data_IF_958150889008
#
_entry.id   IF_958150889008
#
_cell.length_a   1.000
_cell.length_b   1.000
_cell.length_c   1.000
_cell.angle_alpha   90.00
_cell.angle_beta   90.00
_cell.angle_gamma   90.00
#
_symmetry.space_group_name_H-M   'P 1'
#
loop_
_entity.id
_entity.type
_entity.pdbx_description
1 polymer ?
#
# COMPACT_ATOMS: atom_id res chain seq x y z
N UNK A 1 32.58 6.97 1.09
CA UNK A 1 31.82 5.87 1.37
C UNK A 1 30.29 6.53 1.96
N UNK A 2 30.15 7.69 2.33
CA UNK A 2 28.84 8.62 2.20
C UNK A 2 28.05 8.23 1.47
N UNK A 3 28.21 8.46 -0.24
CA UNK A 3 27.82 8.49 -1.12
C UNK A 3 26.96 7.34 -1.48
N UNK A 4 28.15 6.10 -1.13
CA UNK A 4 27.66 4.54 -1.12
C UNK A 4 26.34 4.39 -0.48
N UNK A 5 26.34 5.13 0.93
CA UNK A 5 25.42 4.83 1.73
C UNK A 5 24.38 5.27 1.50
N UNK A 6 24.51 6.63 0.77
CA UNK A 6 23.03 7.45 0.31
C UNK A 6 22.42 6.75 -0.91
N UNK A 7 23.33 6.17 -1.92
CA UNK A 7 22.36 5.30 -2.89
C UNK A 7 21.80 3.91 -2.59
N UNK A 8 22.31 3.04 -1.53
CA UNK A 8 21.99 2.17 -1.26
C UNK A 8 20.76 2.37 -0.48
N UNK A 9 20.28 3.65 0.13
CA UNK A 9 18.90 4.18 1.45
C UNK A 9 18.06 4.37 0.23
N UNK A 10 18.70 4.92 -0.93
CA UNK A 10 17.37 5.71 -1.48
C UNK A 10 17.10 4.34 -2.58
N UNK A 11 17.58 3.52 -3.15
CA UNK A 11 17.71 1.92 -3.79
C UNK A 11 16.58 1.86 -3.08
N UNK A 12 16.87 1.50 -1.22
CA UNK A 12 15.99 0.75 -0.38
C UNK A 12 14.49 1.74 -0.56
N UNK A 13 14.60 2.64 -0.34
CA UNK A 13 13.39 3.57 -0.24
C UNK A 13 13.00 3.01 -1.56
N UNK A 14 13.23 3.34 -3.03
CA UNK A 14 12.62 2.50 -4.10
C UNK A 14 12.10 1.24 -4.01
N UNK A 15 12.53 0.34 -3.43
CA UNK A 15 12.11 -0.71 -3.11
C UNK A 15 11.09 -1.52 -2.28
N UNK A 16 10.94 -0.04 -0.97
CA UNK A 16 9.81 -0.19 -0.45
C UNK A 16 8.89 0.70 -0.57
N UNK A 17 8.87 1.93 -1.74
CA UNK A 17 8.02 2.25 -2.87
C UNK A 17 7.17 1.07 -3.61
N UNK A 18 8.03 0.31 -4.04
CA UNK A 18 7.38 -0.82 -5.01
C UNK A 18 6.54 -2.16 -3.86
N UNK A 19 7.20 -2.19 -2.70
CA UNK A 19 6.24 -2.99 -2.34
C UNK A 19 5.00 -2.67 -1.19
N UNK A 20 4.94 -1.06 -1.40
CA UNK A 20 3.83 -0.56 -0.63
C UNK A 20 3.01 -0.66 -2.02
N UNK A 21 2.98 -0.35 -3.07
CA UNK A 21 2.24 -0.37 -4.40
C UNK A 21 1.94 -2.06 -4.42
N UNK A 22 2.62 -3.29 -4.61
CA UNK A 22 2.19 -5.05 -4.66
C UNK A 22 0.80 -4.91 -3.04
N UNK A 23 1.75 -4.34 -2.32
CA UNK A 23 0.47 -4.79 -1.20
C UNK A 23 -1.21 -3.81 -1.86
N UNK A 24 -1.02 -2.56 -1.94
CA UNK A 24 -1.56 -1.86 -2.42
C UNK A 24 -2.79 -2.72 -3.88
N UNK A 25 -2.00 -3.25 -4.67
CA UNK A 25 -2.68 -3.88 -4.97
C UNK A 25 -3.82 -4.91 -4.58
N UNK A 26 -3.36 -6.09 -3.41
CA UNK A 26 -3.92 -6.93 -3.10
C UNK A 26 -4.88 -6.29 -1.99
N UNK A 27 -4.54 -4.95 -2.03
CA UNK A 27 -5.46 -4.33 -0.81
C UNK A 27 -6.70 -3.20 -2.09
N UNK A 28 -7.05 -3.37 -3.25
CA UNK A 28 -7.02 -2.64 -4.36
C UNK A 28 -7.50 -1.32 -3.51
N UNK A 29 -6.04 -0.79 -3.14
CA UNK A 29 -6.08 0.42 -2.65
C UNK A 29 -7.11 0.76 -1.61
N UNK A 30 -7.78 0.31 -1.05
CA UNK A 30 -8.75 0.46 -0.27
C UNK A 30 -8.01 0.96 0.98
N UNK A 31 -7.01 0.64 1.67
CA UNK A 31 -5.75 1.11 2.94
C UNK A 31 -5.20 2.09 2.16
N UNK A 32 -5.67 3.62 2.95
CA UNK A 32 -5.29 4.81 2.37
C UNK A 32 -3.68 4.99 2.16
N UNK A 33 -2.91 4.68 3.36
CA UNK A 33 -1.35 4.66 3.10
C UNK A 33 -0.89 3.94 2.12
N UNK A 34 -1.29 3.01 1.18
CA UNK A 34 -1.28 2.41 0.70
C UNK A 34 -1.22 3.06 -1.07
N UNK A 35 -1.84 3.94 -1.12
CA UNK A 35 -2.00 5.32 -2.22
C UNK A 35 -0.29 5.95 -2.27
N UNK A 36 -0.06 6.36 -0.76
CA UNK A 36 1.22 7.09 -0.88
C UNK A 36 2.30 6.76 -1.65
N UNK A 37 2.48 5.21 -2.58
CA UNK A 37 3.76 4.69 -3.11
C UNK A 37 4.01 5.37 -4.26
N UNK A 38 3.23 6.25 -5.03
CA UNK A 38 3.31 6.97 -6.07
C UNK A 38 4.30 7.80 -6.01
N UNK A 39 3.78 8.74 -4.93
CA UNK A 39 5.21 9.90 -4.54
C UNK A 39 6.06 9.39 -3.67
N UNK A 40 6.12 8.40 -3.14
CA UNK A 40 7.46 8.03 -2.65
C UNK A 40 8.14 7.42 -3.74
N UNK A 41 7.80 6.47 -4.55
CA UNK A 41 8.69 6.21 -5.72
C UNK A 41 9.37 7.22 -6.54
N UNK A 42 8.78 8.36 -6.90
CA UNK A 42 9.18 9.55 -7.76
C UNK A 42 10.38 10.00 -6.63
N UNK A 43 10.12 10.50 -5.12
CA UNK A 43 11.07 11.18 -4.63
C UNK A 43 11.92 10.22 -4.65
N UNK A 44 12.02 8.82 -4.19
CA UNK A 44 13.26 8.01 -3.97
C UNK A 44 14.08 7.58 -5.50
N UNK A 45 13.38 7.34 -6.51
CA UNK A 45 14.11 8.25 -8.20
C UNK A 45 14.97 9.25 -7.46
N UNK A 46 14.39 10.30 -7.85
CA UNK A 46 15.03 11.55 -7.40
C UNK A 46 16.28 11.38 -6.78
N UNK A 47 16.10 10.95 -5.53
CA UNK A 47 17.16 10.90 -4.44
C UNK A 47 18.03 10.07 -4.91
N UNK A 48 17.75 8.96 -5.95
CA UNK A 48 18.46 7.53 -6.19
C UNK A 48 19.68 8.88 -7.07
N UNK A 49 19.31 9.48 -8.44
CA UNK A 49 19.97 9.98 -9.61
C UNK A 49 20.85 11.34 -9.24
N UNK A 50 19.93 11.98 -7.64
CA UNK A 50 20.72 12.54 -7.53
C UNK A 50 21.76 12.47 -7.17
N UNK A 51 21.84 11.61 -6.32
CA UNK A 51 23.64 10.80 -5.37
C UNK A 51 24.02 10.61 -6.72
N UNK A 52 23.37 9.48 -7.69
CA UNK A 52 24.16 9.09 -8.24
C UNK A 52 25.20 10.31 -9.31
N UNK A 53 24.75 11.30 -9.43
CA UNK A 53 25.06 12.51 -10.76
C UNK A 53 26.16 13.29 -9.68
N UNK A 54 26.11 13.37 -8.00
CA UNK A 54 26.14 14.47 -7.25
C UNK A 54 27.61 13.72 -7.26
N UNK A 55 28.75 15.38 -6.95
CA UNK A 55 30.38 14.98 -6.89
C UNK A 55 30.38 14.57 -5.49
N UNK A 56 31.99 13.73 -4.92
CA UNK A 56 31.72 13.47 -3.61
C UNK A 56 32.27 14.23 -3.03
N UNK A 57 32.47 15.89 -3.14
CA UNK A 57 32.86 17.02 -2.25
C UNK A 57 31.79 17.70 -2.04
N UNK A 58 30.29 17.95 -2.83
CA UNK A 58 29.54 17.89 -2.33
C UNK A 58 28.49 17.20 -1.42
N UNK A 59 28.46 15.43 -1.36
CA UNK A 59 28.09 14.34 -0.85
C UNK A 59 29.03 14.67 0.71
N UNK A 60 30.06 14.88 0.64
CA UNK A 60 30.54 15.07 2.15
C UNK A 60 30.36 16.01 2.87
N UNK A 61 29.81 17.34 2.21
CA UNK A 61 29.38 17.86 3.37
C UNK A 61 27.98 17.52 3.88
N UNK A 62 27.14 16.74 3.41
CA UNK A 62 26.00 16.10 4.06
C UNK A 62 26.51 16.13 5.63
N UNK A 63 25.71 16.57 6.48
CA UNK A 63 25.83 15.87 8.30
C UNK A 63 25.55 14.30 8.10
N UNK A 64 26.29 14.05 9.06
CA UNK A 64 26.02 12.50 9.28
C UNK A 64 25.31 12.21 10.04
N UNK A 65 24.07 13.59 10.85
CA UNK A 65 23.13 13.47 11.66
C UNK A 65 21.88 12.79 10.34
N UNK A 66 21.79 13.69 9.08
CA UNK A 66 20.87 13.27 8.20
C UNK A 66 21.30 11.85 7.97
N UNK A 67 22.57 10.79 7.91
CA UNK A 67 22.87 9.58 7.45
C UNK A 67 22.00 8.87 8.26
N UNK A 68 21.87 9.33 9.64
CA UNK A 68 21.37 8.66 10.64
C UNK A 68 19.86 9.13 10.58
N UNK A 69 19.11 9.93 10.45
CA UNK A 69 17.57 10.02 10.90
C UNK A 69 17.26 9.60 9.92
N UNK A 70 17.82 9.68 7.96
CA UNK A 70 16.87 9.06 7.22
C UNK A 70 16.57 7.05 7.07
N UNK A 71 17.13 6.69 7.51
CA UNK A 71 17.19 5.27 7.46
C UNK A 71 15.96 4.88 8.91
N UNK A 72 16.14 5.70 9.62
CA UNK A 72 15.15 5.53 10.95
C UNK A 72 13.99 6.25 10.67
N UNK A 73 13.66 7.08 9.80
CA UNK A 73 12.71 7.80 9.19
C UNK A 73 11.79 6.70 8.28
N UNK A 74 12.73 5.84 7.52
CA UNK A 74 12.31 4.89 6.61
C UNK A 74 11.79 3.29 7.23
N UNK A 75 12.26 3.37 8.38
CA UNK A 75 11.75 2.27 9.43
C UNK A 75 10.45 2.64 10.03
N UNK A 76 10.61 3.51 10.70
CA UNK A 76 9.48 4.29 11.14
C UNK A 76 7.79 4.39 10.10
N UNK A 77 8.15 5.30 8.86
CA UNK A 77 7.26 4.86 8.09
C UNK A 77 6.64 3.44 7.66
N UNK A 78 7.62 3.18 7.35
CA UNK A 78 7.41 1.39 7.11
C UNK A 78 6.71 0.63 7.86
N UNK A 79 6.79 0.66 9.41
CA UNK A 79 6.32 0.64 10.41
C UNK A 79 4.66 1.03 10.80
N UNK A 80 4.38 1.96 10.51
CA UNK A 80 3.34 2.83 10.66
C UNK A 80 2.19 1.50 9.13
N UNK A 81 2.33 1.75 7.84
CA UNK A 81 2.29 1.02 7.03
C UNK A 81 1.95 -0.15 7.49
N UNK A 82 2.91 -0.97 7.34
CA UNK A 82 2.78 -2.67 7.75
C UNK A 82 1.69 -2.71 9.05
N UNK A 83 1.91 -2.17 10.21
CA UNK A 83 1.23 -1.86 11.83
C UNK A 83 -0.37 -1.66 11.11
N UNK A 84 -0.73 -1.35 10.54
CA UNK A 84 -2.27 -0.58 10.15
C UNK A 84 -2.62 -1.26 8.77
N UNK A 85 -1.78 -2.30 8.06
CA UNK A 85 -2.85 -3.47 7.22
C UNK A 85 -3.94 -4.13 7.98
N UNK A 86 -4.92 -4.31 7.14
CA UNK A 86 -5.79 -5.48 8.04
C UNK A 86 -5.46 -7.23 7.51
N UNK A 87 -5.96 -7.83 8.33
CA UNK A 87 -5.72 -8.83 8.38
C UNK A 87 -5.80 -9.77 7.05
N UNK A 88 -6.45 -9.45 6.91
CA UNK A 88 -7.80 -9.97 5.42
C UNK A 88 -7.38 -9.22 3.96
N UNK A 89 -6.94 -9.21 2.90
CA UNK A 89 -7.01 -8.80 1.70
C UNK A 89 -8.25 -8.64 1.26
N UNK A 90 -8.22 -7.44 0.19
CA UNK A 90 -9.70 -7.10 0.19
C UNK A 90 -9.91 -8.46 -1.66
N UNK A 91 -8.87 -8.82 -1.91
CA UNK A 91 -8.70 -10.12 -2.94
C UNK A 91 -9.05 -11.47 -1.90
N UNK A 92 -8.72 -11.77 -0.62
CA UNK A 92 -8.95 -12.58 0.14
C UNK A 92 -10.26 -12.62 0.23
N UNK A 93 -10.89 -11.67 0.35
CA UNK A 93 -12.79 -11.11 0.95
C UNK A 93 -13.29 -11.38 -0.41
N UNK A 94 -12.81 -11.23 -1.26
CA UNK A 94 -13.76 -11.59 -2.82
C UNK A 94 -13.71 -13.34 -2.75
N UNK A 95 -12.57 -13.72 -2.67
CA UNK A 95 -12.48 -15.35 -2.54
C UNK A 95 -13.30 -15.97 -1.70
N UNK A 96 -13.30 -15.21 -0.23
CA UNK A 96 -14.00 -15.96 0.92
C UNK A 96 -15.73 -16.30 -0.01
N UNK A 97 -16.21 -15.06 -0.21
CA UNK A 97 -17.03 -14.52 -0.66
C UNK A 97 -17.48 -15.53 -1.57
N UNK A 98 -17.08 -15.93 -2.81
CA UNK A 98 -17.04 -16.16 -4.17
C UNK A 98 -17.45 -17.71 -3.71
N UNK A 99 -16.34 -18.56 -3.04
CA UNK A 99 -16.44 -19.28 -2.43
C UNK A 99 -17.45 -19.97 -1.77
N UNK A 100 -17.72 -19.41 -0.39
CA UNK A 100 -18.82 -19.68 0.61
C UNK A 100 -20.42 -19.23 -0.51
N UNK A 101 -20.56 -18.44 -0.76
CA UNK A 101 -21.99 -17.93 -1.23
C UNK A 101 -22.38 -18.39 -2.99
N UNK A 102 -21.17 -18.82 -3.39
CA UNK A 102 -21.59 -18.94 -5.18
C UNK A 102 -22.01 -18.03 -6.34
N UNK A 103 -21.72 -17.18 -5.49
CA UNK A 103 -22.10 -16.13 -6.29
C UNK A 103 -20.59 -15.24 -7.14
N UNK A 104 -21.36 -14.59 -7.85
CA UNK A 104 -20.52 -14.24 -9.05
C UNK A 104 -20.01 -12.64 -8.40
N UNK A 105 -19.25 -12.33 -8.55
CA UNK A 105 -18.87 -10.71 -8.47
C UNK A 105 -19.65 -9.63 -10.00
N UNK A 106 -19.70 -9.00 -9.31
CA UNK A 106 -20.24 -7.44 -10.09
C UNK A 106 -19.56 -6.80 -10.73
N UNK A 107 -18.82 -7.27 -11.92
CA UNK A 107 -17.69 -6.31 -12.59
C UNK A 107 -17.90 -4.55 -12.78
N UNK A 108 -19.53 -4.42 -13.32
CA UNK A 108 -20.16 -3.53 -13.44
C UNK A 108 -20.29 -2.87 -12.36
N UNK A 109 -19.83 -2.79 -11.16
CA UNK A 109 -19.72 -2.42 -9.68
C UNK A 109 -18.30 -2.15 -9.04
N UNK A 110 -17.57 -1.88 -10.35
CA UNK A 110 -15.58 -1.79 -10.05
C UNK A 110 -15.56 -0.52 -10.14
N UNK A 111 -16.02 0.47 -9.82
CA UNK A 111 -15.69 2.04 -9.55
C UNK A 111 -16.47 2.51 -8.38
N UNK A 112 -17.51 1.36 -7.64
CA UNK A 112 -18.17 1.45 -6.57
C UNK A 112 -16.96 1.50 -5.17
N UNK A 113 -17.43 1.82 -3.88
CA UNK A 113 -16.61 2.24 -3.01
C UNK A 113 -16.61 1.10 -2.53
N UNK A 114 -15.01 0.07 -2.34
CA UNK A 114 -14.87 -1.18 -1.91
C UNK A 114 -14.32 -1.34 -0.74
N UNK A 115 -13.87 -0.10 0.00
CA UNK A 115 -13.77 -0.07 1.32
C UNK A 115 -14.09 0.77 2.25
N UNK A 116 -14.55 1.16 3.36
CA UNK A 116 -14.83 2.15 4.57
C UNK A 116 -14.43 1.65 5.91
N UNK A 117 -13.46 2.05 6.80
CA UNK A 117 -13.25 2.33 7.78
C UNK A 117 -12.88 0.50 8.49
N UNK A 118 -12.17 -0.19 7.66
CA UNK A 118 -12.23 -1.76 8.27
C UNK A 118 -13.10 -2.86 7.51
N UNK A 119 -14.17 -2.14 7.34
CA UNK A 119 -14.83 -3.24 6.01
C UNK A 119 -14.84 -2.68 4.53
N UNK A 120 -14.78 -4.05 3.71
CA UNK A 120 -14.70 -4.24 2.69
C UNK A 120 -16.08 -4.37 1.77
N UNK A 121 -16.73 -3.56 0.87
CA UNK A 121 -18.30 -3.93 -0.14
C UNK A 121 -17.62 -4.78 -0.66
N UNK A 122 -18.31 -6.09 -1.23
CA UNK A 122 -17.71 -7.26 -1.90
C UNK A 122 -18.97 -7.46 -3.05
N UNK A 123 -19.35 -6.30 -3.87
CA UNK A 123 -20.55 -6.62 -5.11
C UNK A 123 -20.50 -7.67 -5.73
N UNK A 124 -21.91 -8.61 -5.46
CA UNK A 124 -21.72 -9.48 -6.44
C UNK A 124 -23.65 -9.40 -7.33
N UNK A 125 -23.82 -10.03 -8.20
CA UNK A 125 -24.74 -10.03 -8.87
C UNK A 125 -26.06 -9.45 -8.14
N UNK A 126 -26.04 -10.52 -7.28
CA UNK A 126 -27.43 -10.55 -6.30
C UNK A 126 -27.48 -9.55 -5.50
N UNK A 127 -26.19 -9.48 -4.24
CA UNK A 127 -26.05 -9.26 -3.28
C UNK A 127 -24.92 -7.67 -3.38
N UNK A 128 -25.04 -7.48 -1.67
CA UNK A 128 -23.64 -6.81 -1.67
C UNK A 128 -23.39 -7.31 -0.04
N UNK A 129 -21.97 -7.82 0.27
CA UNK A 129 -21.13 -8.27 1.18
C UNK A 129 -20.80 -7.38 1.94
N UNK A 130 -21.18 -6.91 3.14
CA UNK A 130 -20.15 -5.87 4.03
C UNK A 130 -19.27 -7.38 4.89
N UNK A 131 -17.92 -7.25 4.45
CA UNK A 131 -16.97 -8.25 5.20
C UNK A 131 -15.86 -6.98 5.92
N UNK A 132 -15.71 -7.65 7.55
CA UNK A 132 -15.08 -7.08 8.37
C UNK A 132 -13.38 -7.34 7.66
N UNK A 133 -12.73 -6.42 8.07
CA UNK A 133 -11.35 -6.78 7.00
C UNK A 133 -10.41 -7.61 8.22
N UNK A 134 -10.64 -7.42 9.67
CA UNK A 134 -10.04 -8.30 10.74
C UNK A 134 -10.37 -9.38 11.24
N UNK A 135 -11.56 -9.85 11.08
CA UNK A 135 -11.92 -11.03 11.54
C UNK A 135 -13.04 -12.27 10.44
N UNK A 136 -12.70 -11.71 9.26
CA UNK A 136 -13.36 -12.24 8.26
C UNK A 136 -14.55 -12.68 8.22
N UNK A 137 -15.30 -11.88 9.22
CA UNK A 137 -16.80 -12.18 9.41
C UNK A 137 -17.55 -10.77 8.38
N UNK A 138 -18.54 -11.22 7.39
CA UNK A 138 -19.21 -10.69 6.79
C UNK A 138 -21.19 -10.52 6.99
N UNK A 139 -21.77 -9.40 6.69
CA UNK A 139 -23.27 -9.29 6.55
C UNK A 139 -23.78 -9.80 4.67
N UNK A 140 -24.95 -9.98 4.68
CA UNK A 140 -25.70 -9.99 3.67
C UNK A 140 -26.40 -8.65 3.14
N UNK A 141 -26.44 -8.16 2.33
CA UNK A 141 -27.19 -7.08 2.45
C UNK A 141 -27.74 -7.05 0.69
N UNK A 142 -29.02 -6.92 0.57
CA UNK A 142 -29.88 -7.02 -1.14
C UNK A 142 -29.26 -5.62 -1.94
N UNK A 143 -28.65 -5.46 -3.20
CA UNK A 143 -28.90 -4.43 -3.72
C UNK A 143 -29.52 -3.62 -3.86
N UNK A 144 -29.63 -2.29 -3.86
CA UNK A 144 -30.55 -1.30 -3.37
C UNK A 144 -30.99 -0.78 -4.56
N UNK A 145 -30.40 -1.13 -5.81
CA UNK A 145 -30.86 -0.95 -7.23
C UNK A 145 -31.88 -1.31 -7.94
N UNK A 146 -32.69 -1.99 -6.75
CA UNK A 146 -33.97 -2.58 -7.97
C UNK A 146 -35.06 -2.13 -7.16
#
# INVERSE_FOLDING_TARGET
>A
MKKTILIALAAIHVCISITIFIIGNKYEFTVKYTNTWLPNLLVSLLLLVVFIISKDKVINKISNLLLMIYPIGLVLISFIIFYNLPNFTYLEAKEIIIKETSEEIDLSKENEIKGQLGMYYIYTREHVYIFNSEDGKYSKRKNLNE
#
